data_IF_218462927441
#
_entry.id   IF_218462927441
#
_cell.length_a   1.000
_cell.length_b   1.000
_cell.length_c   1.000
_cell.angle_alpha   90.00
_cell.angle_beta   90.00
_cell.angle_gamma   90.00
#
_symmetry.space_group_name_H-M   'P 1'
#
loop_
_entity.id
_entity.type
_entity.pdbx_description
1 polymer ?
#
# COMPACT_ATOMS: atom_id res chain seq x y z
N UNK A 1 9.99 11.45 15.54
CA UNK A 1 9.05 11.28 14.04
C UNK A 1 9.69 11.95 12.99
N UNK A 2 10.10 11.29 11.79
CA UNK A 2 10.93 11.86 10.91
C UNK A 2 10.18 12.77 9.86
N UNK A 3 10.51 14.10 9.18
CA UNK A 3 9.76 14.95 8.29
C UNK A 3 9.04 14.27 7.52
N UNK A 4 8.99 13.24 6.62
CA UNK A 4 8.10 12.46 6.00
C UNK A 4 6.92 11.74 6.40
N UNK A 5 7.33 11.63 8.19
CA UNK A 5 6.52 10.84 8.61
C UNK A 5 5.26 11.75 9.00
N UNK A 6 5.84 13.48 9.19
CA UNK A 6 4.91 14.68 9.94
C UNK A 6 4.02 15.06 8.47
N UNK A 7 4.88 14.90 7.57
CA UNK A 7 4.16 15.28 5.67
C UNK A 7 3.22 14.16 5.58
N UNK A 8 3.33 12.61 5.71
CA UNK A 8 2.73 11.78 5.90
C UNK A 8 0.96 12.07 6.16
N UNK A 9 1.41 12.56 7.89
CA UNK A 9 0.39 12.78 8.46
C UNK A 9 -0.61 14.35 8.47
N UNK A 10 -0.10 14.95 7.57
CA UNK A 10 -0.56 16.01 7.18
C UNK A 10 -1.69 15.68 5.98
N UNK A 11 -1.23 14.84 4.92
CA UNK A 11 -1.54 14.23 4.31
C UNK A 11 -3.33 14.50 4.35
N UNK A 12 -3.56 14.07 5.69
CA UNK A 12 -4.76 13.69 6.02
C UNK A 12 -5.24 14.97 7.15
N UNK A 13 -5.41 15.67 6.45
CA UNK A 13 -6.30 17.18 6.98
C UNK A 13 -7.37 16.71 8.14
N UNK A 14 -7.08 17.10 9.08
CA UNK A 14 -7.93 17.27 10.27
C UNK A 14 -9.63 17.63 10.10
N UNK A 15 -9.89 18.37 9.61
CA UNK A 15 -11.06 19.12 8.83
C UNK A 15 -11.48 18.12 7.66
N UNK A 16 -10.70 17.62 7.11
CA UNK A 16 -11.04 16.47 5.59
C UNK A 16 -11.84 15.42 6.21
N UNK A 17 -11.01 15.06 7.29
CA UNK A 17 -11.53 13.94 8.21
C UNK A 17 -12.67 14.12 8.19
N UNK A 18 -13.19 14.95 9.49
CA UNK A 18 -14.75 15.10 9.61
C UNK A 18 -15.65 16.10 8.64
N UNK A 19 -15.46 16.17 7.34
CA UNK A 19 -16.01 16.25 6.12
C UNK A 19 -16.46 15.37 5.51
N UNK A 20 -15.49 13.79 6.29
CA UNK A 20 -16.02 12.57 5.32
C UNK A 20 -17.09 12.52 6.33
N UNK A 21 -18.43 11.45 4.99
CA UNK A 21 -19.23 11.14 5.46
C UNK A 21 -18.75 10.16 6.74
N UNK A 22 -19.83 10.25 7.87
CA UNK A 22 -19.78 9.51 8.93
C UNK A 22 -19.05 8.00 8.91
N UNK A 23 -20.37 7.10 7.67
CA UNK A 23 -19.96 5.97 6.97
C UNK A 23 -18.61 5.30 6.50
N UNK A 24 -17.76 6.27 6.13
CA UNK A 24 -16.58 6.27 5.63
C UNK A 24 -15.70 6.27 7.39
N UNK A 25 -15.73 6.63 7.24
CA UNK A 25 -15.05 7.34 8.79
C UNK A 25 -15.16 5.93 9.37
N UNK A 26 -16.42 5.24 9.81
CA UNK A 26 -16.23 3.59 9.93
C UNK A 26 -15.67 2.26 9.00
N UNK A 27 -15.60 2.54 7.87
CA UNK A 27 -15.32 1.89 7.05
C UNK A 27 -14.16 1.07 7.08
N UNK A 28 -13.29 1.83 7.19
CA UNK A 28 -11.48 1.37 6.78
C UNK A 28 -11.28 0.57 7.87
N UNK A 29 -11.89 0.19 9.26
CA UNK A 29 -11.43 -0.93 10.15
C UNK A 29 -12.16 -2.16 10.11
N UNK A 30 -13.16 -2.26 9.22
CA UNK A 30 -14.00 -3.06 9.31
C UNK A 30 -15.22 -3.68 10.46
N UNK A 31 -14.98 -2.83 11.20
CA UNK A 31 -15.58 -2.87 12.61
C UNK A 31 -15.58 -1.56 13.60
N UNK A 32 -14.71 -0.85 13.19
CA UNK A 32 -14.48 -0.02 14.01
C UNK A 32 -14.79 1.12 13.88
N UNK A 33 -15.47 2.10 14.84
CA UNK A 33 -15.87 3.40 14.85
C UNK A 33 -14.70 4.67 15.57
N UNK A 34 -14.16 5.11 14.45
CA UNK A 34 -13.37 5.90 15.22
C UNK A 34 -14.38 7.36 15.55
N UNK A 35 -14.26 7.26 16.84
CA UNK A 35 -14.52 8.58 17.75
C UNK A 35 -13.95 9.70 17.31
N UNK A 36 -12.23 9.92 16.99
CA UNK A 36 -11.69 11.10 16.64
C UNK A 36 -10.54 11.10 15.46
N UNK A 37 -10.30 12.11 14.98
CA UNK A 37 -9.20 11.80 14.23
C UNK A 37 -8.33 11.19 14.15
N UNK A 38 -7.54 11.29 16.05
CA UNK A 38 -6.38 10.69 15.94
C UNK A 38 -6.27 9.21 16.56
N UNK A 39 -7.52 8.36 16.63
CA UNK A 39 -7.51 7.36 16.52
C UNK A 39 -7.87 6.68 15.41
N UNK A 40 -8.48 7.60 14.16
CA UNK A 40 -8.49 7.12 12.76
C UNK A 40 -6.82 7.56 12.00
N UNK A 41 -6.14 8.37 12.15
CA UNK A 41 -4.85 8.71 12.08
C UNK A 41 -4.03 7.01 12.43
N UNK A 42 -4.12 6.91 13.51
CA UNK A 42 -3.27 6.11 14.18
C UNK A 42 -3.83 4.31 14.22
N UNK A 43 -5.08 4.11 13.43
CA UNK A 43 -5.05 2.85 13.15
C UNK A 43 -4.98 3.11 11.83
N UNK A 44 -5.15 3.68 11.10
CA UNK A 44 -5.11 3.71 9.02
C UNK A 44 -4.00 3.59 9.01
N UNK A 45 -2.72 4.56 9.73
CA UNK A 45 -1.46 5.39 9.06
C UNK A 45 -0.27 4.18 10.06
N UNK A 46 -0.93 4.10 11.26
CA UNK A 46 0.16 2.97 12.23
C UNK A 46 0.29 1.63 11.90
N UNK A 47 -1.40 1.55 11.85
CA UNK A 47 -2.02 -0.21 12.04
C UNK A 47 -2.04 -1.27 10.52
N UNK A 48 -2.42 -0.06 9.62
CA UNK A 48 -2.75 -0.38 8.02
C UNK A 48 -1.50 -0.70 7.28
N UNK A 49 -0.36 -0.69 7.75
CA UNK A 49 0.73 -0.48 7.02
C UNK A 49 0.70 0.50 5.88
N UNK A 50 0.05 1.91 5.97
CA UNK A 50 0.30 2.62 5.23
C UNK A 50 2.22 3.74 5.01
N UNK A 51 2.23 3.87 6.22
CA UNK A 51 3.48 4.16 6.65
C UNK A 51 4.65 3.76 6.16
N UNK A 52 4.65 1.77 6.26
CA UNK A 52 5.75 1.21 5.81
C UNK A 52 6.03 1.08 4.17
N UNK A 53 4.73 1.07 3.65
CA UNK A 53 4.48 1.28 2.31
C UNK A 53 4.89 2.60 1.73
N UNK A 54 4.81 3.31 2.23
CA UNK A 54 5.46 4.84 1.86
C UNK A 54 6.73 4.93 2.12
N UNK A 55 7.18 4.39 3.38
CA UNK A 55 8.64 4.55 3.59
C UNK A 55 9.10 3.63 2.72
N UNK A 56 9.20 2.40 1.76
CA UNK A 56 9.53 1.79 0.74
C UNK A 56 9.38 2.08 -0.44
N UNK A 57 8.40 3.27 -0.52
CA UNK A 57 8.01 4.02 -1.39
C UNK A 57 9.48 5.04 -2.07
N UNK A 58 9.77 5.81 -0.63
CA UNK A 58 10.81 7.28 -0.58
C UNK A 58 11.68 6.67 -0.66
N UNK A 59 12.15 5.15 -0.19
CA UNK A 59 13.63 4.70 0.05
C UNK A 59 13.87 4.37 -1.85
N UNK A 60 12.68 3.61 -2.41
CA UNK A 60 13.34 2.92 -3.41
C UNK A 60 12.89 4.17 -4.48
N UNK A 61 12.13 5.15 -4.29
CA UNK A 61 12.05 6.32 -5.85
C UNK A 61 11.29 5.91 -6.90
N UNK A 62 10.19 4.99 -6.51
CA UNK A 62 9.45 4.11 -8.17
C UNK A 62 9.24 4.91 -8.83
N UNK A 63 9.06 4.60 -10.00
CA UNK A 63 8.22 5.42 -10.76
C UNK A 63 6.86 4.29 -11.48
N UNK A 64 6.93 3.34 -11.11
CA UNK A 64 5.87 2.46 -11.07
C UNK A 64 5.52 1.69 -9.95
N UNK A 65 4.43 2.29 -9.38
CA UNK A 65 3.97 1.37 -7.89
C UNK A 65 2.59 0.67 -8.61
N UNK A 66 2.31 -0.40 -7.94
CA UNK A 66 1.14 -1.26 -7.68
C UNK A 66 0.63 -1.34 -6.25
N UNK A 67 -0.69 -1.07 -6.08
CA UNK A 67 -0.88 -2.18 -5.10
C UNK A 67 -2.33 -2.76 -5.51
N UNK A 68 -1.99 -4.44 -5.23
CA UNK A 68 -3.02 -5.34 -5.14
C UNK A 68 -3.83 -4.82 -4.11
N UNK A 69 -4.88 -5.04 -4.45
CA UNK A 69 -6.40 -4.14 -3.06
C UNK A 69 -6.38 -3.26 -2.32
N UNK A 70 -7.40 -2.49 -2.80
CA UNK A 70 -6.97 -1.02 -2.71
C UNK A 70 -7.82 -0.58 -1.89
N UNK A 71 -9.41 -1.05 -1.76
CA UNK A 71 -10.38 -0.90 -0.65
C UNK A 71 -10.90 0.84 -0.98
N UNK A 72 -10.66 1.32 0.01
CA UNK A 72 -11.10 3.06 -0.18
C UNK A 72 -10.09 3.39 -0.81
N UNK A 73 -8.54 3.40 -0.51
CA UNK A 73 -7.51 3.51 -1.09
C UNK A 73 -6.94 4.70 -0.40
N UNK A 74 -6.60 4.40 0.92
CA UNK A 74 -6.28 5.40 2.01
C UNK A 74 -4.33 5.17 1.32
N UNK A 75 -4.02 4.02 1.33
CA UNK A 75 -2.83 3.49 1.22
C UNK A 75 -2.28 4.19 -0.50
N UNK A 76 -2.91 3.84 -1.53
CA UNK A 76 -3.18 4.51 -2.60
C UNK A 76 -2.75 6.10 -2.69
N UNK A 77 -3.33 6.82 -1.93
CA UNK A 77 -3.86 8.22 -1.69
C UNK A 77 -2.14 8.89 -1.28
N UNK A 78 -1.59 8.47 -0.13
CA UNK A 78 -0.06 8.50 0.14
C UNK A 78 1.23 8.21 -0.71
N UNK A 79 1.12 7.18 -1.54
CA UNK A 79 1.57 6.72 -2.44
C UNK A 79 1.61 7.73 -3.09
N UNK A 80 0.35 8.48 -3.84
CA UNK A 80 0.39 9.29 -4.54
C UNK A 80 1.09 10.33 -4.16
N UNK A 81 0.99 10.91 -3.18
CA UNK A 81 0.94 12.43 -2.43
C UNK A 81 2.77 12.48 -2.53
N UNK A 82 3.20 11.48 -2.09
CA UNK A 82 4.46 11.18 -1.94
C UNK A 82 5.83 10.88 -2.58
N UNK A 83 5.04 10.40 -3.93
CA UNK A 83 5.39 9.83 -5.16
C UNK A 83 4.91 10.70 -6.41
N UNK A 84 4.94 11.93 -6.09
CA UNK A 84 4.16 13.11 -7.39
C UNK A 84 4.59 12.52 -8.88
N UNK A 85 5.80 11.96 -9.08
CA UNK A 85 6.62 11.69 -10.52
C UNK A 85 5.97 10.52 -10.08
N UNK A 86 5.29 9.47 -9.80
CA UNK A 86 5.18 7.97 -10.12
C UNK A 86 3.37 8.00 -10.97
N UNK A 87 3.86 7.01 -11.17
CA UNK A 87 2.49 6.40 -11.94
C UNK A 87 1.88 5.62 -10.63
N UNK A 88 0.53 5.79 -10.09
CA UNK A 88 0.37 4.64 -9.00
C UNK A 88 -0.80 4.22 -9.79
N UNK A 89 -0.60 2.42 -9.54
CA UNK A 89 -2.44 2.01 -10.23
C UNK A 89 -2.45 0.96 -9.14
N UNK A 90 -3.81 1.60 -8.22
CA UNK A 90 -4.61 0.28 -7.97
C UNK A 90 -5.56 -0.60 -8.03
N UNK A 91 -5.31 -1.84 -8.03
CA UNK A 91 -5.75 -3.11 -9.11
C UNK A 91 -6.87 -3.35 -8.02
N UNK A 92 -7.99 -3.69 -8.48
CA UNK A 92 -9.11 -4.57 -7.18
C UNK A 92 -9.90 -5.25 -7.87
N UNK A 93 -10.61 -6.26 -7.42
CA UNK A 93 -11.54 -6.75 -8.33
C UNK A 93 -13.01 -6.45 -8.25
N UNK A 94 -13.27 -5.15 -7.15
CA UNK A 94 -14.52 -4.53 -7.12
C UNK A 94 -14.58 -3.14 -7.30
N UNK A 95 -15.36 -2.63 -7.88
CA UNK A 95 -15.69 -1.25 -8.51
C UNK A 95 -16.59 -0.98 -7.07
N UNK A 96 -17.20 -1.74 -5.46
CA UNK A 96 -17.27 -1.14 -4.57
C UNK A 96 -16.89 -1.79 -3.20
N UNK A 97 -17.01 -1.46 -2.46
CA UNK A 97 -16.22 -1.99 -1.16
C UNK A 97 -17.25 -3.22 -0.51
N UNK A 98 -16.45 -4.45 -0.31
CA UNK A 98 -17.34 -5.69 -0.41
C UNK A 98 -17.73 -5.65 1.63
N UNK A 99 -17.00 -5.10 2.32
CA UNK A 99 -16.99 -5.28 3.79
C UNK A 99 -18.74 -5.54 3.87
N UNK A 100 -19.48 -5.41 3.18
CA UNK A 100 -21.07 -5.16 3.54
C UNK A 100 -21.59 -4.27 4.33
N UNK A 101 -20.92 -3.09 4.66
CA UNK A 101 -21.33 -2.26 5.65
C UNK A 101 -21.62 -0.83 4.98
N UNK A 102 -21.08 -0.65 3.53
CA UNK A 102 -20.81 0.34 2.86
C UNK A 102 -21.42 -0.04 1.55
N UNK A 103 -22.51 -0.54 0.92
CA UNK A 103 -22.46 -0.57 -0.35
C UNK A 103 -22.41 0.30 -1.42
N UNK A 104 -22.56 1.38 -0.98
CA UNK A 104 -22.64 2.30 -1.90
C UNK A 104 -21.03 3.43 -2.81
N UNK A 105 -19.98 3.05 -2.02
CA UNK A 105 -19.22 4.24 -2.16
C UNK A 105 -17.74 2.88 -3.10
N UNK A 106 -17.80 3.54 -4.09
CA UNK A 106 -16.69 3.11 -5.05
C UNK A 106 -15.43 2.43 -4.31
N UNK A 107 -14.51 1.84 -4.66
CA UNK A 107 -13.02 1.49 -4.48
C UNK A 107 -11.94 2.29 -5.00
N UNK A 108 -11.34 3.01 -4.40
CA UNK A 108 -10.34 4.09 -4.47
C UNK A 108 -11.41 5.23 -4.59
N UNK A 109 -11.90 5.53 -3.65
CA UNK A 109 -12.81 6.87 -3.57
C UNK A 109 -11.93 7.83 -2.99
N UNK A 110 -10.94 7.62 -2.47
CA UNK A 110 -9.92 9.04 -1.15
C UNK A 110 -9.63 9.21 -2.71
N UNK A 111 -8.37 8.18 -3.02
CA UNK A 111 -7.45 9.27 -4.57
C UNK A 111 -8.50 10.50 -5.43
N UNK A 112 -9.57 9.77 -5.36
CA UNK A 112 -10.54 10.31 -6.35
C UNK A 112 -10.78 11.87 -5.50
N UNK A 113 -11.50 11.64 -4.36
CA UNK A 113 -12.25 12.48 -3.97
C UNK A 113 -10.89 13.79 -3.52
N UNK A 114 -9.59 13.33 -3.23
CA UNK A 114 -8.70 14.09 -3.19
C UNK A 114 -8.03 14.69 -4.85
N UNK A 115 -8.14 14.48 -6.17
CA UNK A 115 -8.25 14.66 -7.07
C UNK A 115 -6.96 14.57 -7.60
N UNK A 116 -5.82 13.36 -7.53
CA UNK A 116 -4.77 13.08 -7.52
C UNK A 116 -4.60 12.79 -8.75
N UNK A 117 -3.54 13.26 -9.72
CA UNK A 117 -3.27 12.88 -11.13
C UNK A 117 -2.46 12.00 -11.55
N UNK A 118 -1.68 11.35 -10.49
CA UNK A 118 -0.73 10.12 -10.81
C UNK A 118 -1.57 8.86 -10.73
N UNK A 119 -2.78 8.83 -10.06
CA UNK A 119 -3.36 7.50 -9.81
C UNK A 119 -4.31 7.24 -11.36
N UNK A 120 -4.06 5.61 -11.09
CA UNK A 120 -5.34 5.02 -12.01
C UNK A 120 -5.91 3.87 -11.49
N UNK A 121 -6.95 4.20 -10.92
CA UNK A 121 -7.73 2.71 -10.70
C UNK A 121 -7.72 1.52 -11.52
N UNK A 122 -7.60 0.11 -11.53
CA UNK A 122 -7.89 -0.91 -12.56
C UNK A 122 -8.73 -1.68 -11.70
N UNK A 123 -10.05 -1.80 -12.85
CA UNK A 123 -10.78 -3.45 -12.16
C UNK A 123 -10.68 -4.66 -13.17
N UNK A 124 -10.35 -4.96 -12.23
CA UNK A 124 -9.52 -6.44 -12.74
C UNK A 124 -9.16 -6.95 -11.16
N UNK A 125 -9.11 -9.09 -11.32
CA UNK A 125 -8.58 -9.60 -10.55
C UNK A 125 -6.64 -9.32 -10.84
N UNK A 126 -6.44 -9.22 -9.75
CA UNK A 126 -4.97 -9.06 -8.99
C UNK A 126 -3.97 -10.01 -10.01
N UNK A 127 -4.03 -11.49 -10.55
CA UNK A 127 -3.78 -12.47 -11.49
C UNK A 127 -3.73 -12.00 -12.33
N UNK A 128 -4.86 -11.11 -13.37
CA UNK A 128 -4.97 -10.84 -14.49
C UNK A 128 -4.34 -9.61 -15.07
N UNK A 129 -4.01 -8.94 -13.78
CA UNK A 129 -3.28 -7.85 -13.87
C UNK A 129 -2.04 -8.02 -14.62
N UNK A 130 -1.52 -7.30 -16.19
CA UNK A 130 0.41 -7.36 -15.75
C UNK A 130 0.67 -5.73 -16.69
N UNK A 131 1.69 -5.57 -16.09
CA UNK A 131 2.64 -5.08 -16.75
C UNK A 131 4.12 -5.24 -17.03
N UNK A 132 4.41 -6.18 -17.15
CA UNK A 132 5.34 -7.06 -17.57
C UNK A 132 6.63 -6.52 -17.65
N UNK A 133 7.36 -6.73 -16.28
CA UNK A 133 8.65 -6.35 -16.17
C UNK A 133 9.04 -4.32 -16.01
N UNK A 134 8.07 -3.96 -15.69
CA UNK A 134 7.58 -2.19 -15.69
C UNK A 134 7.44 -1.83 -13.81
N UNK A 135 7.20 -2.77 -13.15
CA UNK A 135 6.46 -2.32 -11.86
C UNK A 135 7.67 -2.07 -10.49
N UNK A 136 8.08 -1.00 -10.10
CA UNK A 136 9.24 -0.43 -9.52
C UNK A 136 8.62 -0.97 -7.82
N UNK A 137 7.33 -1.02 -7.53
CA UNK A 137 7.37 -1.12 -5.95
C UNK A 137 5.71 -2.07 -6.16
N UNK A 138 5.41 -2.97 -6.23
CA UNK A 138 4.10 -3.58 -5.98
C UNK A 138 4.01 -3.73 -4.01
N UNK A 139 2.75 -3.45 -3.93
CA UNK A 139 2.12 -3.32 -2.19
C UNK A 139 1.09 -4.48 -2.54
N UNK A 140 1.02 -5.68 -1.72
CA UNK A 140 0.02 -6.77 -2.02
C UNK A 140 -0.72 -6.94 -0.44
N UNK A 141 -2.18 -6.16 -0.76
CA UNK A 141 -3.30 -6.24 0.58
C UNK A 141 -4.90 -6.51 -0.46
N UNK A 142 -4.29 -7.56 -0.60
CA UNK A 142 -5.99 -8.12 -1.43
C UNK A 142 -6.02 -9.19 -0.87
N UNK A 143 -6.77 -10.52 -1.64
CA UNK A 143 -7.21 -11.43 -0.50
C UNK A 143 -5.83 -12.66 0.46
N UNK A 144 -6.64 -12.24 1.70
CA UNK A 144 -5.18 -12.97 2.58
C UNK A 144 -5.22 -14.92 2.55
N UNK A 145 -5.66 -15.27 1.79
CA UNK A 145 -6.60 -16.86 1.82
C UNK A 145 -5.78 -17.39 0.60
N UNK A 146 -5.23 -18.68 1.21
CA UNK A 146 -4.45 -19.38 -0.06
C UNK A 146 -5.94 -19.92 -1.38
N UNK A 147 -5.79 -20.21 -2.38
CA UNK A 147 -4.57 -19.99 -3.37
C UNK A 147 -4.80 -18.03 -4.06
N UNK A 148 -5.14 -17.32 -3.42
CA UNK A 148 -5.31 -15.68 -4.11
C UNK A 148 -3.77 -14.99 -3.66
N UNK A 149 -3.53 -15.11 -2.45
CA UNK A 149 -2.51 -14.77 -1.89
C UNK A 149 -0.93 -15.27 -2.76
N UNK A 150 -1.16 -16.52 -3.14
CA UNK A 150 -0.09 -17.26 -3.70
C UNK A 150 0.38 -16.68 -5.25
N UNK A 151 -1.10 -16.66 -6.04
CA UNK A 151 -1.22 -16.08 -7.39
C UNK A 151 -0.61 -14.56 -7.31
N UNK A 152 -0.83 -13.66 -6.18
CA UNK A 152 -0.83 -12.38 -6.13
C UNK A 152 1.18 -11.98 -6.15
N UNK A 153 1.26 -13.14 -5.02
CA UNK A 153 2.53 -12.67 -4.76
C UNK A 153 3.83 -13.25 -6.71
N UNK A 154 2.87 -14.32 -6.75
CA UNK A 154 3.92 -14.23 -8.07
C UNK A 154 3.44 -13.77 -9.37
N UNK A 155 2.59 -12.58 -9.48
CA UNK A 155 2.15 -11.55 -10.36
C UNK A 155 2.84 -10.96 -10.03
N UNK A 156 2.78 -9.99 -8.81
CA UNK A 156 3.76 -8.90 -8.64
C UNK A 156 5.19 -9.07 -9.07
N UNK A 157 5.72 -10.83 -8.65
CA UNK A 157 7.25 -11.12 -9.26
C UNK A 157 7.31 -10.85 -10.51
N UNK A 158 6.04 -11.49 -11.09
CA UNK A 158 6.42 -11.43 -12.94
C UNK A 158 6.69 -9.72 -13.23
N UNK A 159 5.93 -9.13 -12.55
CA UNK A 159 5.51 -7.75 -13.18
C UNK A 159 6.91 -6.93 -12.55
N UNK A 160 7.45 -6.92 -11.98
CA UNK A 160 8.61 -6.45 -11.25
C UNK A 160 9.68 -5.58 -12.76
N UNK A 161 10.25 -4.57 -12.22
CA UNK A 161 11.27 -3.73 -13.20
C UNK A 161 12.47 -4.65 -12.59
N UNK A 162 12.89 -5.60 -13.03
CA UNK A 162 14.09 -6.49 -13.14
C UNK A 162 15.60 -5.86 -14.02
N UNK A 163 15.01 -4.73 -14.32
CA UNK A 163 16.48 -3.68 -15.05
C UNK A 163 16.74 -2.96 -14.27
N UNK A 164 15.61 -2.36 -13.25
CA UNK A 164 16.06 -0.99 -12.45
C UNK A 164 15.66 -1.40 -11.18
N UNK A 165 15.71 -1.04 -9.69
CA UNK A 165 15.34 -0.79 -8.41
C UNK A 165 14.02 -1.22 -8.21
N UNK A 166 13.90 -2.29 -7.24
CA UNK A 166 12.05 -2.89 -7.18
C UNK A 166 11.99 -3.36 -5.94
N UNK A 167 11.08 -3.50 -5.44
CA UNK A 167 10.59 -4.36 -4.19
C UNK A 167 8.89 -4.55 -4.60
N UNK A 168 8.94 -5.69 -3.14
CA UNK A 168 7.37 -6.27 -3.35
C UNK A 168 7.28 -6.52 -1.59
N UNK A 169 6.20 -5.82 -1.25
CA UNK A 169 5.88 -5.91 0.41
C UNK A 169 4.00 -6.66 0.29
N UNK A 170 4.30 -7.20 1.68
CA UNK A 170 3.02 -7.46 1.86
C UNK A 170 2.50 -7.79 2.91
N UNK A 171 1.00 -6.99 3.17
CA UNK A 171 -0.02 -6.73 3.89
C UNK A 171 0.35 -8.28 4.82
N UNK A 172 -0.38 -8.25 6.45
CA UNK A 172 -0.46 -9.41 7.12
C UNK A 172 0.43 -10.68 7.05
N UNK A 173 1.58 -10.54 6.96
CA UNK A 173 2.60 -10.95 7.19
C UNK A 173 2.91 -11.44 8.62
N UNK A 174 2.53 -12.27 9.25
CA UNK A 174 2.40 -13.08 10.68
C UNK A 174 2.02 -14.32 10.78
N UNK A 175 2.30 -14.67 11.78
CA UNK A 175 1.79 -16.03 12.47
C UNK A 175 0.83 -16.51 12.28
N UNK A 176 0.09 -15.49 12.79
CA UNK A 176 -1.48 -15.76 12.89
C UNK A 176 -2.69 -15.86 11.48
N UNK A 177 -1.65 -15.03 10.71
CA UNK A 177 -2.32 -15.64 9.47
C UNK A 177 -1.25 -16.35 8.44
N UNK A 178 -1.23 -17.66 8.53
CA UNK A 178 -1.25 -18.77 8.45
C UNK A 178 -0.59 -18.70 6.37
N UNK A 179 -1.75 -18.66 5.66
CA UNK A 179 -1.88 -18.49 4.53
C UNK A 179 -0.65 -17.46 3.80
N UNK A 180 -0.99 -16.11 4.24
CA UNK A 180 0.34 -15.29 4.07
C UNK A 180 1.49 -15.89 4.39
N UNK A 181 1.92 -16.07 5.51
CA UNK A 181 2.71 -16.55 6.46
C UNK A 181 3.42 -17.24 5.38
N UNK A 182 2.94 -18.62 5.37
CA UNK A 182 3.26 -20.07 4.46
C UNK A 182 3.89 -19.33 2.91
N UNK A 183 2.99 -18.67 2.34
CA UNK A 183 2.99 -18.37 1.14
C UNK A 183 3.85 -17.77 1.10
N UNK A 184 4.52 -16.70 1.43
CA UNK A 184 6.03 -15.42 1.39
C UNK A 184 6.64 -16.62 1.78
N UNK A 185 7.31 -17.32 2.51
CA UNK A 185 8.19 -18.05 3.35
C UNK A 185 8.60 -19.00 1.93
N UNK A 186 7.66 -19.88 1.51
CA UNK A 186 7.87 -20.76 0.42
C UNK A 186 8.49 -19.39 -0.53
N UNK A 187 7.55 -18.83 -1.19
CA UNK A 187 7.77 -18.10 -2.20
C UNK A 187 9.72 -17.35 -2.52
N UNK A 188 10.20 -16.86 -1.15
CA UNK A 188 10.98 -16.11 -0.76
C UNK A 188 12.51 -17.25 -0.63
N UNK A 189 12.31 -18.47 -0.53
CA UNK A 189 12.77 -19.66 -0.45
C UNK A 189 13.18 -19.85 -2.22
N UNK A 190 12.02 -19.93 -3.14
CA UNK A 190 12.18 -20.21 -4.22
C UNK A 190 12.84 -19.19 -4.87
N UNK A 191 12.62 -18.31 -5.12
CA UNK A 191 13.08 -17.09 -5.57
C UNK A 191 14.57 -16.33 -5.05
N UNK A 192 14.83 -17.24 -4.15
CA UNK A 192 16.17 -16.66 -3.18
C UNK A 192 16.21 -15.69 -2.84
N UNK A 193 15.60 -14.49 -2.91
CA UNK A 193 15.56 -12.85 -1.77
C UNK A 193 15.23 -13.30 -1.10
N UNK A 194 16.56 -12.32 0.47
CA UNK A 194 16.05 -12.30 1.38
C UNK A 194 14.76 -11.63 1.89
N UNK A 195 13.85 -12.29 2.84
CA UNK A 195 13.16 -11.71 3.26
C UNK A 195 13.58 -10.71 4.25
N UNK A 196 13.01 -9.11 4.28
CA UNK A 196 13.67 -7.43 5.06
C UNK A 196 12.43 -7.14 5.96
N UNK A 197 12.73 -6.88 6.62
CA UNK A 197 11.63 -5.80 7.50
C UNK A 197 12.11 -4.74 7.51
N UNK A 198 11.22 -3.83 8.04
CA UNK A 198 10.65 -2.54 8.00
C UNK A 198 10.16 -2.05 9.31
N UNK A 199 9.94 -1.69 10.34
CA UNK A 199 9.12 -1.94 11.14
C UNK A 199 8.42 -3.37 11.64
N UNK A 200 7.19 -3.19 11.42
CA UNK A 200 6.47 -4.61 11.30
C UNK A 200 6.00 -4.82 9.77
N UNK A 201 7.00 -4.81 9.17
CA UNK A 201 6.59 -5.01 7.60
C UNK A 201 7.31 -5.94 6.98
N UNK A 202 7.38 -6.60 5.66
CA UNK A 202 8.32 -7.62 5.60
C UNK A 202 7.96 -7.56 4.04
N UNK A 203 9.36 -7.18 3.07
CA UNK A 203 9.53 -7.33 1.93
C UNK A 203 10.75 -7.97 1.32
N UNK A 204 10.90 -7.83 0.19
CA UNK A 204 11.85 -8.60 -0.92
C UNK A 204 12.12 -7.78 -1.85
N UNK A 205 13.32 -7.27 -1.89
CA UNK A 205 13.93 -6.58 -3.22
C UNK A 205 14.88 -6.47 -3.36
N UNK A 206 15.55 -5.97 -4.46
CA UNK A 206 16.96 -5.84 -5.03
C UNK A 206 18.19 -4.90 -4.54
N UNK A 207 17.84 -4.04 -3.36
CA UNK A 207 18.50 -3.55 -1.80
C UNK A 207 18.14 -3.84 -0.90
N UNK A 208 19.52 -3.60 -0.05
CA UNK A 208 19.65 -3.64 1.04
C UNK A 208 19.43 -2.49 1.49
N UNK A 209 18.04 -2.28 2.72
CA UNK A 209 18.09 -0.91 3.30
C UNK A 209 18.82 -0.80 4.85
N UNK A 210 19.59 -0.26 5.17
CA UNK A 210 19.98 0.16 6.17
C UNK A 210 19.35 0.84 7.20
N UNK A 211 19.17 0.78 8.52
CA UNK A 211 19.00 1.67 9.54
C UNK A 211 18.90 2.87 9.35
N UNK A 212 20.14 3.30 9.06
CA UNK A 212 20.80 5.31 8.79
C UNK A 212 19.12 5.34 7.87
N UNK A 213 19.55 4.60 6.28
CA UNK A 213 18.58 5.05 5.44
C UNK A 213 17.30 5.74 5.86
N UNK A 214 17.01 5.21 6.87
CA UNK A 214 15.55 5.46 7.26
C UNK A 214 15.74 7.16 7.62
N UNK A 215 16.69 7.51 8.12
CA UNK A 215 17.07 8.74 9.21
C UNK A 215 17.16 9.62 7.94
N UNK A 216 18.03 9.30 6.69
CA UNK A 216 18.06 9.94 5.40
C UNK A 216 16.86 10.44 4.70
N UNK A 217 16.07 9.89 4.54
CA UNK A 217 14.55 10.03 3.53
C UNK A 217 14.56 11.86 3.83
N UNK A 218 14.71 12.10 2.81
CA UNK A 218 14.31 13.70 2.26
C UNK A 218 12.94 13.36 1.73
N UNK A 219 12.12 14.01 1.91
CA UNK A 219 11.01 14.87 0.91
C UNK A 219 11.48 15.81 -0.32
N UNK A 220 11.76 14.94 -1.98
CA UNK A 220 11.44 15.94 -2.60
C UNK A 220 11.35 17.31 -2.75
N UNK A 221 11.88 18.07 -3.45
CA UNK A 221 11.59 19.48 -4.16
C UNK A 221 10.25 19.30 -4.31
N UNK A 222 8.73 20.40 -3.44
CA UNK A 222 7.81 20.57 -4.19
C UNK A 222 6.49 19.58 -3.39
N UNK A 223 7.48 19.04 -2.40
CA UNK A 223 6.88 17.83 -1.34
C UNK A 223 6.21 19.12 -0.24
N UNK A 224 7.05 19.76 0.11
CA UNK A 224 6.97 20.82 0.83
C UNK A 224 5.72 21.97 1.10
#
# INVERSE_FOLDING_TARGET
MYDWQKYALSCFKKEEFYELPEFIREADSGFKRYATYDEFVFDTLERCGCIATTTLSLLFKPKVIVELGVNLGWTSLLLCKLNPKARVYGVDISGRFQNGVIPYLPTGYVPFMHNVKNYALVMSNSWDFSMQGQVDLCFIDADHFFPAVEKDTWRAWENRNSKGDWCIAWDDYHENNPDVFNTVNKFVKEVGYPLQKIASWHWIGNKTIAENDLANISLEEGIR
#
